data_IF_987632913938
#
_entry.id   IF_987632913938
#
_cell.length_a   1.000
_cell.length_b   1.000
_cell.length_c   1.000
_cell.angle_alpha   90.00
_cell.angle_beta   90.00
_cell.angle_gamma   90.00
#
_symmetry.space_group_name_H-M   'P 1'
#
loop_
_entity.id
_entity.type
_entity.pdbx_description
1 polymer ?
#
# COMPACT_ATOMS: atom_id res chain seq x y z
N UNK A 1 -4.94 -24.95 -64.00
CA UNK A 1 -3.89 -24.09 -62.98
C UNK A 1 -4.48 -23.04 -62.12
N UNK A 2 -5.16 -22.11 -62.41
CA UNK A 2 -6.14 -21.62 -62.22
C UNK A 2 -6.14 -21.51 -60.42
N UNK A 3 -6.90 -23.06 -60.18
CA UNK A 3 -7.35 -22.87 -58.88
C UNK A 3 -6.38 -23.46 -57.82
N UNK A 4 -5.17 -24.00 -58.16
CA UNK A 4 -4.21 -24.14 -57.46
C UNK A 4 -3.58 -22.91 -56.95
N UNK A 5 -3.55 -21.70 -57.68
CA UNK A 5 -2.67 -20.21 -57.43
C UNK A 5 -3.78 -19.85 -56.25
N UNK A 6 -5.11 -19.76 -56.75
CA UNK A 6 -5.88 -19.69 -55.98
C UNK A 6 -6.23 -19.88 -54.12
N UNK A 7 -5.23 -21.25 -54.17
CA UNK A 7 -5.59 -22.32 -53.26
C UNK A 7 -4.37 -21.79 -52.31
N UNK A 8 -3.04 -21.53 -52.80
CA UNK A 8 -2.04 -20.87 -52.02
C UNK A 8 -1.98 -19.06 -52.08
N UNK A 9 -2.55 -18.55 -52.93
CA UNK A 9 -2.86 -17.36 -52.44
C UNK A 9 -3.46 -16.63 -51.44
N UNK A 10 -4.56 -17.38 -50.90
CA UNK A 10 -5.74 -17.21 -50.03
C UNK A 10 -5.20 -17.08 -48.59
N UNK A 11 -4.57 -18.11 -48.60
CA UNK A 11 -4.10 -18.35 -46.67
C UNK A 11 -2.67 -17.28 -46.88
N UNK A 12 -2.09 -17.07 -48.15
CA UNK A 12 -0.23 -16.10 -48.15
C UNK A 12 -1.31 -14.69 -47.76
N UNK A 13 -2.14 -14.07 -48.47
CA UNK A 13 -3.27 -12.81 -48.44
C UNK A 13 -3.58 -12.93 -46.69
N UNK A 14 -4.49 -13.49 -46.40
CA UNK A 14 -4.72 -13.68 -45.34
C UNK A 14 -3.82 -13.78 -43.84
N UNK A 15 -2.38 -14.04 -44.11
CA UNK A 15 -1.87 -14.12 -43.07
C UNK A 15 -1.00 -12.73 -43.29
N UNK A 16 -1.09 -11.93 -44.33
CA UNK A 16 -0.39 -10.57 -44.56
C UNK A 16 -1.05 -9.19 -43.97
N UNK A 17 -2.15 -9.96 -44.20
CA UNK A 17 -3.55 -9.16 -43.00
C UNK A 17 -3.71 -9.09 -41.95
N UNK A 18 -3.17 -10.09 -41.37
CA UNK A 18 -2.89 -10.56 -39.45
C UNK A 18 -2.18 -9.65 -38.83
N UNK A 19 -0.95 -9.67 -39.90
CA UNK A 19 0.32 -8.76 -39.75
C UNK A 19 0.25 -7.30 -39.43
N UNK A 20 -0.76 -7.15 -40.75
CA UNK A 20 -1.08 -5.29 -40.74
C UNK A 20 -1.87 -5.37 -39.58
N UNK A 21 -3.09 -5.51 -39.34
CA UNK A 21 -4.35 -5.39 -37.83
C UNK A 21 -3.27 -5.39 -36.72
N UNK A 22 -2.26 -6.39 -36.41
CA UNK A 22 -1.63 -6.53 -35.56
C UNK A 22 0.20 -5.35 -35.39
N UNK A 23 0.01 -4.62 -36.46
CA UNK A 23 0.99 -3.79 -36.36
C UNK A 23 -0.07 -2.32 -36.04
N UNK A 24 -0.91 -2.74 -36.80
CA UNK A 24 -1.83 -1.44 -36.12
C UNK A 24 -2.25 -1.63 -34.90
N UNK A 25 -2.69 -2.14 -34.59
CA UNK A 25 -3.00 -2.52 -33.18
C UNK A 25 -2.05 -1.77 -32.24
N UNK A 26 -0.96 -2.56 -32.42
CA UNK A 26 0.54 -2.21 -31.56
C UNK A 26 0.44 -0.72 -31.60
N UNK A 27 0.41 -0.41 -32.99
CA UNK A 27 0.72 1.16 -33.06
C UNK A 27 0.05 1.97 -32.58
N UNK A 28 -1.48 1.98 -32.48
CA UNK A 28 -2.38 2.27 -32.06
C UNK A 28 -2.19 2.29 -30.28
N UNK A 29 -1.76 1.28 -29.32
CA UNK A 29 -1.92 1.14 -28.33
C UNK A 29 -0.58 2.24 -27.80
N UNK A 30 0.43 1.82 -28.65
CA UNK A 30 1.81 2.69 -28.40
C UNK A 30 1.54 4.57 -28.55
N UNK A 31 0.81 4.84 -29.38
CA UNK A 31 0.23 5.92 -29.26
C UNK A 31 -0.35 6.30 -28.33
N UNK A 32 -1.56 5.26 -27.55
CA UNK A 32 -2.15 5.83 -26.99
C UNK A 32 -1.57 5.67 -25.25
N UNK A 33 -0.67 4.82 -25.09
CA UNK A 33 0.18 4.68 -23.83
C UNK A 33 0.90 6.48 -24.08
N UNK A 34 1.40 6.63 -24.93
CA UNK A 34 2.28 7.78 -24.85
C UNK A 34 1.51 9.31 -24.71
N UNK A 35 0.14 9.08 -25.36
CA UNK A 35 -0.47 10.43 -25.46
C UNK A 35 -1.18 10.25 -23.37
N UNK A 36 -1.35 9.41 -23.46
CA UNK A 36 -1.30 9.15 -21.55
C UNK A 36 -0.31 9.93 -20.70
N UNK A 37 0.95 9.32 -21.17
CA UNK A 37 1.93 9.74 -20.04
C UNK A 37 2.30 10.99 -20.31
N UNK A 38 2.12 11.54 -21.08
CA UNK A 38 2.02 13.02 -21.52
C UNK A 38 1.07 13.78 -20.84
N UNK A 39 -0.09 13.34 -20.81
CA UNK A 39 -1.17 13.51 -20.26
C UNK A 39 -0.91 13.73 -18.71
N UNK A 40 -0.49 12.85 -18.32
CA UNK A 40 -0.11 12.44 -16.58
C UNK A 40 0.64 13.59 -16.18
N UNK A 41 2.27 13.83 -17.45
CA UNK A 41 3.02 14.23 -16.61
C UNK A 41 2.76 15.95 -16.83
N UNK A 42 2.25 16.25 -17.61
CA UNK A 42 2.15 18.10 -18.20
C UNK A 42 0.85 18.38 -18.18
N UNK A 43 -0.28 17.94 -18.58
CA UNK A 43 -1.71 18.30 -18.68
C UNK A 43 -2.00 17.95 -16.77
N UNK A 44 -2.17 16.86 -16.37
CA UNK A 44 -2.80 16.88 -15.43
C UNK A 44 -2.82 18.03 -14.13
N UNK A 45 -3.97 17.39 -13.21
CA UNK A 45 -4.25 19.04 -12.18
C UNK A 45 -2.67 18.91 -11.15
N UNK A 46 -2.40 17.53 -10.72
CA UNK A 46 -1.12 17.49 -10.21
C UNK A 46 0.31 17.42 -10.83
N UNK A 47 0.27 18.05 -11.79
CA UNK A 47 1.35 18.13 -12.46
C UNK A 47 2.07 19.70 -11.77
N UNK A 48 1.32 20.62 -11.24
CA UNK A 48 1.72 21.51 -10.71
C UNK A 48 2.95 21.09 -9.48
N UNK A 49 2.12 20.21 -8.72
CA UNK A 49 3.01 19.46 -7.66
C UNK A 49 5.08 19.09 -8.14
N UNK A 50 6.04 19.59 -7.44
CA UNK A 50 7.38 18.86 -8.05
C UNK A 50 7.23 17.38 -7.75
N UNK A 51 8.38 16.33 -8.11
CA UNK A 51 8.06 14.89 -7.84
C UNK A 51 8.93 14.41 -9.58
N UNK A 52 9.28 13.63 -9.03
CA UNK A 52 10.09 12.59 -10.61
C UNK A 52 8.87 11.99 -11.52
N UNK A 53 9.38 12.88 -13.11
CA UNK A 53 8.40 12.87 -13.51
C UNK A 53 8.05 10.75 -13.88
N UNK A 54 9.30 10.18 -13.73
CA UNK A 54 8.79 8.94 -13.77
C UNK A 54 7.74 8.75 -12.65
N UNK A 55 7.32 8.84 -11.82
CA UNK A 55 6.34 8.64 -10.96
C UNK A 55 4.89 9.06 -11.45
N UNK A 56 4.99 10.29 -12.46
CA UNK A 56 3.70 10.90 -12.32
C UNK A 56 3.83 9.50 -14.03
N UNK A 57 4.39 9.44 -14.21
CA UNK A 57 4.18 8.47 -15.91
C UNK A 57 3.57 6.95 -15.46
N UNK A 58 4.05 6.37 -14.04
CA UNK A 58 3.49 4.71 -13.76
C UNK A 58 3.46 4.85 -12.62
N UNK A 59 2.88 3.77 -12.20
CA UNK A 59 3.20 3.26 -10.79
C UNK A 59 3.67 2.31 -10.35
N UNK A 60 5.09 1.47 -11.34
CA UNK A 60 5.95 0.83 -11.06
C UNK A 60 6.98 0.99 -10.49
N UNK A 61 7.28 2.75 -10.34
CA UNK A 61 8.70 2.81 -9.53
C UNK A 61 8.37 2.76 -8.04
N UNK A 62 6.79 3.41 -8.09
CA UNK A 62 5.88 3.39 -6.26
C UNK A 62 5.88 1.79 -5.88
N UNK A 63 5.33 0.76 -6.72
CA UNK A 63 5.17 -0.61 -6.48
C UNK A 63 6.56 -1.67 -6.56
N UNK A 64 7.59 -0.82 -6.92
CA UNK A 64 9.04 -1.57 -6.95
C UNK A 64 9.67 -0.74 -5.31
N UNK A 65 9.48 0.00 -5.29
CA UNK A 65 9.89 1.12 -3.57
C UNK A 65 9.01 -0.02 -2.47
N UNK A 66 7.86 0.04 -3.07
CA UNK A 66 7.45 -0.96 -1.96
C UNK A 66 7.61 -2.15 -1.52
N UNK A 67 7.93 -3.11 -2.59
CA UNK A 67 8.06 -4.24 -2.66
C UNK A 67 9.55 -4.45 -2.59
N UNK A 68 10.04 -3.90 -2.77
CA UNK A 68 11.73 -3.53 -1.60
C UNK A 68 11.57 -3.74 -0.48
N UNK A 69 10.62 -3.19 0.28
CA UNK A 69 10.68 -2.69 1.44
C UNK A 69 11.45 -0.99 1.57
N UNK A 70 11.96 -0.66 0.22
CA UNK A 70 12.67 0.34 0.76
C UNK A 70 11.79 1.95 0.47
N UNK A 71 10.23 2.14 0.39
CA UNK A 71 10.09 2.89 0.05
C UNK A 71 9.47 4.29 0.92
N UNK A 72 9.54 3.77 2.27
CA UNK A 72 10.01 4.69 3.14
C UNK A 72 11.44 5.88 2.90
N UNK A 73 12.20 5.33 2.27
CA UNK A 73 13.84 5.94 2.45
C UNK A 73 13.26 6.88 1.09
N UNK A 74 12.70 6.40 0.10
CA UNK A 74 12.53 7.07 -1.38
C UNK A 74 11.43 7.89 -1.26
N UNK A 75 10.40 7.90 -0.05
CA UNK A 75 9.46 8.85 0.14
C UNK A 75 10.27 10.14 1.08
N UNK A 76 11.11 9.99 1.93
CA UNK A 76 12.26 10.05 3.15
C UNK A 76 12.85 11.45 1.65
N UNK A 77 13.62 10.82 0.37
CA UNK A 77 14.52 11.86 -0.16
C UNK A 77 14.00 12.46 -1.11
N UNK A 78 12.60 12.01 -1.47
CA UNK A 78 11.79 13.08 -2.85
C UNK A 78 11.21 14.13 -1.77
N UNK A 79 11.14 14.26 -0.27
CA UNK A 79 10.67 14.81 0.60
C UNK A 79 12.27 16.21 0.96
N UNK A 80 13.29 15.23 0.50
CA UNK A 80 14.55 16.26 0.83
C UNK A 80 14.59 16.71 -0.29
N UNK A 81 14.40 16.37 -1.63
CA UNK A 81 15.03 17.11 -2.97
C UNK A 81 13.96 17.55 -3.09
N UNK A 82 12.34 17.83 -3.43
CA UNK A 82 11.02 18.71 -3.87
C UNK A 82 10.50 18.90 -2.56
N UNK A 83 11.20 18.75 -1.47
CA UNK A 83 9.94 19.87 -0.46
C UNK A 83 8.59 18.70 0.36
N UNK A 84 7.54 19.91 0.63
CA UNK A 84 6.98 19.72 1.42
C UNK A 84 5.64 19.33 1.09
N UNK A 85 5.72 19.31 -0.41
CA UNK A 85 4.23 18.59 -1.16
C UNK A 85 4.81 17.93 -2.41
N UNK A 86 4.97 16.54 -2.20
CA UNK A 86 5.33 15.98 -3.49
C UNK A 86 4.96 14.78 -4.18
N UNK A 87 4.58 14.83 -5.16
CA UNK A 87 4.05 13.92 -6.27
C UNK A 87 4.85 12.75 -5.81
N UNK A 88 4.29 11.49 -5.47
CA UNK A 88 4.78 10.01 -5.21
C UNK A 88 4.05 8.77 -6.38
N UNK A 89 3.04 9.35 -7.15
CA UNK A 89 2.58 8.34 -7.72
C UNK A 89 1.74 9.26 -8.91
N UNK A 90 1.02 8.30 -9.35
CA UNK A 90 -0.09 8.93 -10.59
C UNK A 90 -0.98 9.95 -10.12
N UNK A 91 -2.18 9.58 -9.42
CA UNK A 91 -2.79 10.34 -8.92
C UNK A 91 -2.55 10.83 -6.86
N UNK A 92 -1.26 10.53 -6.19
CA UNK A 92 -0.79 10.11 -5.12
C UNK A 92 0.30 11.49 -5.03
N UNK A 93 -0.73 12.59 -3.97
CA UNK A 93 0.68 13.50 -3.17
C UNK A 93 1.23 12.92 -1.58
N UNK A 94 2.46 12.95 -1.48
CA UNK A 94 3.07 12.97 0.09
C UNK A 94 3.44 14.30 0.91
N UNK A 95 3.07 14.70 1.73
CA UNK A 95 3.06 15.78 2.66
C UNK A 95 4.03 15.24 4.05
N UNK A 96 4.85 15.68 4.42
CA UNK A 96 5.78 15.81 5.60
C UNK A 96 5.15 16.03 6.86
N UNK A 97 3.86 16.87 6.93
CA UNK A 97 3.73 18.28 7.95
C UNK A 97 2.44 17.52 8.55
N UNK A 98 2.73 18.10 9.89
CA UNK A 98 1.89 17.95 11.04
C UNK A 98 0.56 18.73 10.69
N UNK A 99 0.31 19.53 9.80
CA UNK A 99 -0.87 19.62 9.43
C UNK A 99 -1.19 19.17 8.26
N UNK A 100 -0.70 18.61 7.24
CA UNK A 100 -1.07 17.20 6.25
C UNK A 100 -1.93 16.17 7.62
N UNK A 101 -0.97 16.31 8.48
CA UNK A 101 -1.90 14.78 9.33
C UNK A 101 -3.26 15.34 10.32
N UNK A 102 -3.02 16.78 10.30
CA UNK A 102 -4.34 16.89 10.97
C UNK A 102 -5.60 17.35 9.72
N UNK A 103 -5.24 17.81 8.20
CA UNK A 103 -6.13 18.03 7.43
C UNK A 103 -6.78 16.59 6.75
N UNK A 104 -5.81 15.43 7.00
CA UNK A 104 -5.88 14.39 6.19
C UNK A 104 -7.28 13.58 7.54
N UNK A 105 -6.45 13.47 8.49
CA UNK A 105 -7.24 12.44 8.99
C UNK A 105 -8.03 12.75 10.40
N UNK A 106 -8.30 14.21 10.69
CA UNK A 106 -9.07 14.64 11.72
C UNK A 106 -10.38 14.62 10.20
N UNK A 107 -11.59 14.65 11.05
CA UNK A 107 -12.98 14.80 10.63
C UNK A 107 -13.59 16.33 11.06
N UNK A 108 -13.98 16.96 9.24
CA UNK A 108 -14.13 18.35 9.17
C UNK A 108 -15.26 18.39 9.04
N UNK A 109 -16.20 19.01 9.92
CA UNK A 109 -17.49 19.08 10.22
C UNK A 109 -18.71 17.73 9.40
N UNK A 110 -19.24 18.33 8.26
CA UNK A 110 -19.85 17.74 7.30
C UNK A 110 -19.36 17.01 6.09
N UNK A 111 -18.36 17.59 6.04
CA UNK A 111 -17.51 16.98 5.09
C UNK A 111 -16.41 15.33 5.28
N UNK A 112 -16.86 14.93 6.54
CA UNK A 112 -16.69 13.82 7.25
C UNK A 112 -14.99 13.53 7.30
N UNK A 113 -14.38 12.60 6.80
CA UNK A 113 -13.36 12.40 6.95
C UNK A 113 -12.41 11.73 5.51
N UNK A 114 -11.16 12.14 5.16
CA UNK A 114 -10.69 11.56 4.20
C UNK A 114 -10.80 10.19 4.08
N UNK A 115 -11.61 9.79 2.79
CA UNK A 115 -11.39 8.14 2.64
C UNK A 115 -10.64 7.55 2.70
N UNK A 116 -10.60 6.00 3.39
CA UNK A 116 -9.10 5.57 3.08
C UNK A 116 -8.88 5.12 1.29
N UNK A 117 -7.78 4.72 0.82
CA UNK A 117 -7.97 3.83 -0.81
C UNK A 117 -8.48 2.66 -0.78
N UNK A 118 -9.45 2.27 -1.36
CA UNK A 118 -9.92 1.07 -1.67
C UNK A 118 -9.48 -0.13 -2.11
N UNK A 119 -7.78 0.53 -2.89
CA UNK A 119 -6.93 -0.27 -2.95
C UNK A 119 -6.04 -0.85 -2.52
N UNK A 120 -5.83 0.00 -1.73
CA UNK A 120 -4.71 -0.66 -0.26
C UNK A 120 -5.50 -0.99 0.92
N UNK A 121 -6.86 -1.29 0.64
CA UNK A 121 -7.64 -1.79 2.21
C UNK A 121 -9.36 -2.13 1.46
N UNK A 122 -8.54 -3.49 0.40
CA UNK A 122 -9.09 -4.38 -0.49
C UNK A 122 -10.41 -4.79 0.45
N UNK A 123 -11.28 -5.07 -0.34
CA UNK A 123 -12.59 -5.92 0.52
C UNK A 123 -12.05 -7.41 0.95
N UNK A 124 -11.92 -7.65 2.43
CA UNK A 124 -11.37 -9.12 2.88
C UNK A 124 -12.46 -9.99 2.09
N UNK A 125 -11.68 -11.44 2.22
CA UNK A 125 -12.29 -12.88 1.42
C UNK A 125 -13.78 -12.91 1.83
N UNK A 126 -14.39 -12.74 3.15
CA UNK A 126 -15.14 -13.11 3.99
C UNK A 126 -16.82 -11.70 3.92
N UNK A 127 -16.02 -10.67 3.02
CA UNK A 127 -16.84 -9.51 2.82
C UNK A 127 -17.46 -8.71 3.98
N UNK A 128 -16.67 -9.08 5.20
CA UNK A 128 -16.75 -8.21 6.66
C UNK A 128 -15.62 -7.34 7.09
N UNK A 129 -15.99 -5.52 6.68
CA UNK A 129 -15.17 -4.86 6.99
C UNK A 129 -14.20 -5.06 8.95
N UNK A 130 -13.02 -4.61 8.67
CA UNK A 130 -12.61 -4.50 10.33
C UNK A 130 -12.80 -2.86 10.69
N UNK A 131 -12.29 -2.69 11.70
CA UNK A 131 -12.04 -0.95 12.02
C UNK A 131 -10.74 -0.62 11.31
N UNK A 132 -9.90 -1.81 10.64
CA UNK A 132 -8.91 -1.65 10.46
C UNK A 132 -9.11 -1.07 8.43
N UNK A 133 -9.94 -1.75 8.18
CA UNK A 133 -10.69 -1.89 6.64
C UNK A 133 -11.82 -1.14 6.51
N UNK A 134 -12.30 -0.92 7.05
CA UNK A 134 -13.83 0.22 6.75
C UNK A 134 -13.07 1.33 6.59
N UNK A 135 -13.61 1.41 4.95
CA UNK A 135 -13.56 2.62 4.00
C UNK A 135 -14.89 3.63 4.63
N UNK A 136 -15.93 3.11 5.05
CA UNK A 136 -17.18 4.11 5.30
C UNK A 136 -16.95 4.92 6.50
N UNK A 137 -17.17 6.28 6.61
CA UNK A 137 -16.87 6.79 7.82
C UNK A 137 -18.08 6.04 8.89
N UNK A 138 -19.06 5.95 8.58
CA UNK A 138 -19.88 4.85 9.61
C UNK A 138 -19.85 4.29 9.96
N UNK A 139 -19.41 3.11 9.19
CA UNK A 139 -18.77 1.67 9.48
C UNK A 139 -17.43 1.54 10.50
N UNK A 140 -16.73 2.40 9.69
CA UNK A 140 -15.50 2.57 11.06
C UNK A 140 -15.89 3.68 12.10
N UNK A 141 -16.38 4.37 12.14
CA UNK A 141 -17.43 5.19 13.24
C UNK A 141 -17.89 3.87 14.61
N UNK A 142 -18.86 3.16 13.73
CA UNK A 142 -19.33 2.01 14.38
C UNK A 142 -18.74 1.06 14.97
N UNK A 143 -17.13 0.40 14.46
CA UNK A 143 -16.31 -0.56 15.01
C UNK A 143 -15.49 0.27 15.69
N UNK A 144 -15.29 1.63 15.65
CA UNK A 144 -14.27 2.31 16.44
C UNK A 144 -15.03 2.23 17.88
N UNK A 145 -16.51 2.51 17.88
CA UNK A 145 -17.45 2.71 19.60
C UNK A 145 -17.63 1.62 20.14
N UNK A 146 -17.42 0.01 19.43
CA UNK A 146 -17.33 -1.19 20.10
C UNK A 146 -15.99 -1.05 20.72
N UNK A 147 -15.40 -1.29 19.70
CA UNK A 147 -13.67 -1.31 20.48
C UNK A 147 -13.03 -0.30 21.44
N UNK A 148 -13.60 1.00 21.35
CA UNK A 148 -13.47 1.77 22.54
C UNK A 148 -13.77 1.16 24.27
N UNK A 149 -14.31 0.66 23.99
CA UNK A 149 -14.66 -0.18 25.37
C UNK A 149 -13.73 -0.68 26.00
N UNK A 150 -12.60 -1.54 25.10
CA UNK A 150 -11.13 -2.65 25.02
C UNK A 150 -10.16 -1.86 25.69
N UNK A 151 -9.99 -0.59 25.23
CA UNK A 151 -9.29 0.69 25.34
C UNK A 151 -9.73 1.60 26.64
N UNK A 152 -10.61 1.32 27.39
CA UNK A 152 -11.33 2.11 28.38
C UNK A 152 -10.07 1.55 30.05
N UNK A 153 -10.02 2.94 30.85
CA UNK A 153 -8.93 2.63 31.12
C UNK A 153 -8.98 1.78 32.33
N UNK A 154 -10.59 1.50 32.99
CA UNK A 154 -11.00 0.04 33.52
C UNK A 154 -10.41 -0.94 33.40
N UNK A 155 -10.86 -1.30 31.90
CA UNK A 155 -10.33 -2.10 30.81
C UNK A 155 -8.81 -2.69 30.67
N UNK A 156 -8.04 -1.76 30.65
CA UNK A 156 -6.68 -1.84 30.81
C UNK A 156 -6.21 -2.11 32.28
N UNK A 157 -7.22 -1.63 33.23
CA UNK A 157 -6.33 -1.60 34.50
C UNK A 157 -6.57 -3.41 34.93
N UNK A 158 -7.92 -3.75 34.44
CA UNK A 158 -8.27 -5.42 34.35
C UNK A 158 -7.25 -6.41 33.93
N UNK A 159 -7.28 -5.77 32.09
CA UNK A 159 -5.78 -6.65 31.84
C UNK A 159 -3.91 -6.44 32.51
N UNK A 160 -3.73 -5.25 33.22
CA UNK A 160 -2.28 -4.99 33.69
C UNK A 160 -1.95 -5.95 34.51
N UNK A 161 -2.64 -6.88 35.30
CA UNK A 161 -2.04 -8.33 36.05
C UNK A 161 -1.35 -9.26 35.08
N UNK A 162 -2.45 -9.34 33.88
CA UNK A 162 -2.24 -10.32 33.01
C UNK A 162 -0.88 -10.40 32.31
N UNK A 163 -0.80 -9.07 31.90
CA UNK A 163 0.68 -8.76 31.15
C UNK A 163 1.52 -8.57 31.84
N UNK A 164 1.57 -8.17 33.56
CA UNK A 164 2.48 -8.76 34.78
C UNK A 164 2.90 -9.92 34.77
N UNK A 165 1.84 -10.76 34.99
CA UNK A 165 2.59 -12.27 34.66
C UNK A 165 3.67 -12.88 33.36
N UNK A 166 3.20 -11.81 31.82
CA UNK A 166 4.34 -12.49 31.30
C UNK A 166 5.41 -11.96 30.97
N UNK A 167 5.63 -10.74 31.89
CA UNK A 167 6.75 -9.55 32.03
C UNK A 167 7.52 -10.35 33.08
N UNK A 168 6.74 -10.52 33.97
CA UNK A 168 7.60 -11.10 34.73
C UNK A 168 8.47 -12.26 34.47
N UNK A 169 7.77 -12.91 33.68
CA UNK A 169 8.11 -14.84 33.24
C UNK A 169 9.04 -14.13 32.14
N UNK A 170 9.25 -13.41 31.81
CA UNK A 170 10.04 -12.67 30.57
C UNK A 170 11.63 -12.55 31.26
N UNK A 171 11.38 -12.01 32.55
CA UNK A 171 12.22 -11.76 33.12
C UNK A 171 13.13 -12.67 33.57
N UNK A 172 12.76 -12.98 34.32
CA UNK A 172 12.84 -14.72 34.89
C UNK A 172 13.67 -15.13 33.72
N UNK A 173 13.38 -15.82 32.76
CA UNK A 173 13.85 -16.44 31.55
C UNK A 173 14.88 -15.54 30.91
N UNK A 174 15.06 -14.48 30.90
CA UNK A 174 15.89 -14.03 30.74
C UNK A 174 17.10 -13.34 31.75
N UNK A 175 17.36 -13.21 32.86
CA UNK A 175 17.91 -13.89 33.91
C UNK A 175 18.74 -15.70 34.04
N UNK A 176 17.76 -16.25 33.78
CA UNK A 176 18.18 -17.53 33.85
C UNK A 176 19.44 -17.73 32.48
N UNK A 177 19.28 -17.03 31.94
CA UNK A 177 20.12 -16.52 30.45
C UNK A 177 21.15 -16.23 30.12
N UNK A 178 21.08 -14.94 30.76
CA UNK A 178 22.20 -13.47 31.03
C UNK A 178 23.42 -14.23 30.92
N UNK A 179 23.95 -14.86 31.55
CA UNK A 179 25.71 -15.32 32.26
C UNK A 179 26.11 -16.31 31.23
N UNK A 180 25.10 -16.71 30.03
CA UNK A 180 25.69 -17.71 29.18
C UNK A 180 25.86 -17.80 28.10
N UNK A 181 25.13 -17.41 27.04
CA UNK A 181 25.49 -16.63 26.09
C UNK A 181 24.30 -15.53 25.59
N UNK A 182 24.56 -14.24 24.32
CA UNK A 182 24.43 -13.21 24.09
C UNK A 182 22.73 -13.83 23.78
N UNK A 183 21.72 -12.92 24.13
CA UNK A 183 20.39 -13.27 24.20
C UNK A 183 19.75 -12.31 22.41
N UNK A 184 18.99 -13.47 22.12
CA UNK A 184 18.41 -12.23 20.66
C UNK A 184 16.94 -12.03 21.43
N UNK A 185 16.61 -10.59 21.87
CA UNK A 185 16.03 -10.10 22.06
C UNK A 185 14.52 -9.98 21.05
N UNK A 186 14.81 -10.13 19.09
CA UNK A 186 13.69 -9.90 18.79
C UNK A 186 13.00 -11.36 18.75
N UNK A 187 13.31 -12.34 18.89
CA UNK A 187 12.76 -13.35 19.62
C UNK A 187 12.07 -13.84 20.67
N UNK A 188 12.76 -13.29 21.77
CA UNK A 188 12.09 -12.80 23.35
C UNK A 188 10.72 -11.79 23.00
N UNK A 189 10.93 -10.45 22.15
CA UNK A 189 9.71 -9.50 21.70
C UNK A 189 8.75 -10.49 21.00
N UNK A 190 9.05 -11.27 20.29
CA UNK A 190 8.07 -11.90 19.34
C UNK A 190 7.84 -12.98 20.13
N UNK A 191 8.11 -13.67 20.60
CA UNK A 191 7.06 -15.03 21.93
C UNK A 191 6.29 -14.04 22.72
N UNK A 192 6.85 -13.05 23.38
CA UNK A 192 5.69 -11.96 24.83
C UNK A 192 5.11 -11.75 23.55
N UNK A 193 4.78 -11.22 22.52
CA UNK A 193 3.75 -10.75 21.52
C UNK A 193 2.85 -11.80 21.58
N UNK A 194 3.43 -12.87 20.79
CA UNK A 194 2.87 -14.17 20.32
C UNK A 194 1.39 -14.85 20.92
N UNK A 195 1.51 -14.82 22.00
CA UNK A 195 0.64 -14.99 23.20
C UNK A 195 0.77 -16.72 23.19
N UNK A 196 1.29 -17.27 22.56
CA UNK A 196 1.44 -18.94 21.99
C UNK A 196 2.45 -19.44 22.86
N UNK A 197 1.86 -20.06 23.96
CA UNK A 197 2.47 -20.56 25.24
C UNK A 197 3.22 -21.69 24.75
N UNK A 198 3.42 -22.39 23.17
CA UNK A 198 4.01 -23.50 22.70
C UNK A 198 5.00 -23.21 22.10
N UNK A 199 5.84 -21.76 21.60
CA UNK A 199 7.16 -21.88 21.03
C UNK A 199 7.94 -21.17 22.31
N UNK A 200 9.03 -21.99 22.48
CA UNK A 200 10.48 -21.48 23.10
C UNK A 200 10.84 -22.53 22.13
N UNK A 201 11.70 -21.66 22.26
CA UNK A 201 13.47 -22.40 21.90
C UNK A 201 14.09 -22.73 23.23
#
# INVERSE_FOLDING_TARGET
>A
MSDLMAAIVSPFNASLSLWHTILLSLSALTVYILSQVVYRVYLYPLSKFPGPRIYAASSIPREYAVTSGRYHYTAKSLHEKYGNAVRIGINELSFPSAQALKDIYTRHGREGVFPKDAKAYARPQNRMHSILSAIDDADHSRYRRLFNHAFSEKALQEQAPLLKKYIDLLMVRLYANADEVAQDMVAWFNWIASTSSEIYP
#
